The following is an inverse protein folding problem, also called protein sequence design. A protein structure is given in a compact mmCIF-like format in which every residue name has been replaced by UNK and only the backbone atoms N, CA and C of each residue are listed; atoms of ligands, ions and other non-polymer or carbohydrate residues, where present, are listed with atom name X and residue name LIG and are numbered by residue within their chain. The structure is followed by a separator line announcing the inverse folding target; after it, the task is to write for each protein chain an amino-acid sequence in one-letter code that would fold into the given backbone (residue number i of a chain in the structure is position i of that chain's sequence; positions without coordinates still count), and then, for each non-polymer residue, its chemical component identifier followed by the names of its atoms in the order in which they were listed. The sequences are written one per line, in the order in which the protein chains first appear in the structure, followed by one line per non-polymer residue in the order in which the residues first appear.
data_IF_318230674432
#
_entry.id   IF_318230674432
#
_cell.length_a   1.000
_cell.length_b   1.000
_cell.length_c   1.000
_cell.angle_alpha   90.00
_cell.angle_beta   90.00
_cell.angle_gamma   90.00
#
_symmetry.space_group_name_H-M   'P 1'
#
loop_
_entity.id
_entity.type
_entity.pdbx_description
1 polymer ?
#
# COMPACT_ATOMS: atom_id res chain seq x y z
N UNK A 1 -26.53 35.59 -32.54
CA UNK A 1 -25.48 34.55 -31.79
C UNK A 1 -24.15 35.42 -32.33
N UNK A 2 -23.14 35.63 -31.39
CA UNK A 2 -22.26 36.33 -31.43
C UNK A 2 -21.21 35.14 -31.91
N UNK A 3 -19.78 34.97 -32.37
CA UNK A 3 -18.73 34.88 -32.38
C UNK A 3 -17.41 35.66 -33.05
N UNK A 4 -17.00 36.87 -32.58
CA UNK A 4 -15.72 37.88 -33.27
C UNK A 4 -14.65 36.53 -33.48
N UNK A 5 -13.82 36.89 -34.12
CA UNK A 5 -12.44 36.04 -34.25
C UNK A 5 -11.69 36.81 -35.50
N UNK A 6 -10.53 37.57 -34.39
CA UNK A 6 -9.85 38.76 -34.87
C UNK A 6 -8.35 38.40 -34.52
N UNK A 7 -7.39 38.51 -35.56
CA UNK A 7 -5.82 38.65 -35.11
C UNK A 7 -4.70 37.23 -35.66
N UNK A 8 -4.16 37.75 -36.49
CA UNK A 8 -3.21 37.13 -37.22
C UNK A 8 -1.85 37.20 -36.22
N UNK A 9 -0.86 36.33 -36.02
CA UNK A 9 0.72 36.20 -35.83
C UNK A 9 1.50 37.49 -36.08
N UNK A 10 2.10 38.02 -34.95
CA UNK A 10 3.57 38.02 -35.61
C UNK A 10 3.84 38.74 -33.85
N UNK A 11 5.38 38.15 -33.77
CA UNK A 11 6.54 37.58 -34.07
C UNK A 11 7.42 38.01 -33.46
N UNK A 12 8.04 38.04 -32.32
CA UNK A 12 9.81 38.05 -31.90
C UNK A 12 10.38 37.35 -30.89
N UNK A 13 11.15 36.51 -31.69
CA UNK A 13 12.90 35.81 -30.92
C UNK A 13 13.38 36.54 -30.49
N UNK A 14 13.96 36.10 -29.38
CA UNK A 14 15.14 36.32 -28.57
C UNK A 14 15.86 34.81 -28.35
N UNK A 15 16.83 34.80 -28.93
CA UNK A 15 17.88 33.27 -28.39
C UNK A 15 18.45 33.50 -27.09
N UNK A 16 18.98 32.77 -26.11
CA UNK A 16 20.32 33.11 -25.41
C UNK A 16 20.92 31.67 -25.15
N UNK A 17 22.13 32.21 -25.64
CA UNK A 17 23.46 31.25 -25.67
C UNK A 17 23.94 29.98 -24.74
N UNK A 18 24.01 29.07 -25.35
CA UNK A 18 24.31 27.66 -24.17
C UNK A 18 25.51 27.97 -24.17
N UNK A 19 26.57 28.12 -22.64
CA UNK A 19 27.59 27.68 -22.26
C UNK A 19 27.64 26.80 -21.52
N UNK A 20 28.60 25.02 -21.75
CA UNK A 20 28.27 24.29 -21.13
C UNK A 20 29.70 23.85 -20.46
N UNK A 21 29.55 23.44 -19.38
CA UNK A 21 30.53 23.04 -19.18
C UNK A 21 30.31 21.40 -18.39
N UNK A 22 30.09 20.17 -19.00
CA UNK A 22 29.64 18.87 -18.09
C UNK A 22 31.02 18.20 -17.68
N UNK A 23 30.89 18.24 -16.06
CA UNK A 23 31.58 17.13 -15.26
C UNK A 23 30.44 16.53 -14.25
N UNK A 24 30.12 15.38 -15.17
CA UNK A 24 29.35 14.27 -14.28
C UNK A 24 30.20 13.61 -13.78
N UNK A 25 30.57 13.63 -12.60
CA UNK A 25 30.82 12.40 -11.71
C UNK A 25 30.66 11.86 -10.84
N UNK A 26 30.02 10.27 -10.33
CA UNK A 26 29.54 9.60 -9.00
C UNK A 26 28.53 10.36 -8.16
N UNK A 27 27.48 9.33 -8.22
CA UNK A 27 26.75 9.25 -7.57
C UNK A 27 26.76 9.18 -6.10
N UNK A 28 26.60 9.44 -4.97
CA UNK A 28 27.21 9.16 -3.86
C UNK A 28 25.46 8.39 -3.24
N UNK A 29 25.00 7.68 -3.30
CA UNK A 29 23.92 6.79 -2.82
C UNK A 29 23.80 6.50 -1.61
N UNK A 30 23.82 7.45 -0.91
CA UNK A 30 23.30 7.21 0.66
C UNK A 30 21.88 8.25 0.58
N UNK A 31 20.46 7.36 0.46
CA UNK A 31 19.06 7.68 0.86
C UNK A 31 19.24 8.01 1.93
N UNK A 32 19.15 9.11 3.16
CA UNK A 32 18.48 8.76 4.03
C UNK A 32 17.43 8.46 4.40
N UNK A 33 17.29 7.71 5.28
CA UNK A 33 15.62 7.19 5.50
C UNK A 33 15.23 8.43 6.04
N UNK A 34 14.86 9.35 5.33
CA UNK A 34 14.19 10.49 5.95
C UNK A 34 12.81 10.10 6.13
N UNK A 35 12.84 10.45 7.87
CA UNK A 35 11.54 10.97 8.25
C UNK A 35 10.36 11.56 7.32
N UNK A 36 9.67 10.27 7.60
CA UNK A 36 8.26 10.34 6.72
C UNK A 36 7.21 11.04 8.04
N UNK A 37 7.30 12.25 7.47
CA UNK A 37 6.40 13.43 8.14
C UNK A 37 4.97 12.65 7.99
N UNK A 38 4.99 12.73 10.13
CA UNK A 38 3.57 12.00 10.49
C UNK A 38 2.62 12.43 10.71
N UNK A 39 2.12 13.74 10.29
CA UNK A 39 0.90 14.55 10.37
C UNK A 39 0.20 14.12 8.66
N UNK A 40 0.25 12.84 8.18
CA UNK A 40 -1.33 12.76 7.07
C UNK A 40 -1.10 11.36 7.11
N UNK A 41 -1.63 10.79 7.38
CA UNK A 41 -2.61 9.70 6.99
C UNK A 41 -3.16 8.78 8.52
N UNK A 42 -4.47 8.36 8.58
CA UNK A 42 -4.84 7.81 9.42
C UNK A 42 -4.77 6.45 8.52
N UNK A 43 -3.44 5.83 8.65
CA UNK A 43 -3.25 4.38 7.78
C UNK A 43 -3.75 3.03 8.75
N UNK A 44 -4.75 3.25 8.73
CA UNK A 44 -5.50 2.18 9.04
C UNK A 44 -5.05 0.81 8.45
N UNK A 45 -4.47 -0.15 9.46
CA UNK A 45 -4.39 -1.79 9.01
C UNK A 45 -5.31 -2.43 9.66
N UNK A 46 -5.30 -4.11 9.10
CA UNK A 46 -6.27 -5.12 9.55
C UNK A 46 -5.33 -6.00 10.14
N UNK A 47 -4.18 -6.24 10.26
CA UNK A 47 -2.66 -7.30 10.81
C UNK A 47 -2.56 -8.55 10.05
N UNK A 48 -2.45 -7.99 8.88
CA UNK A 48 -1.56 -9.30 7.97
C UNK A 48 -0.68 -8.70 7.67
N UNK A 49 0.12 -9.58 7.21
CA UNK A 49 0.72 -9.63 5.74
C UNK A 49 0.70 -10.35 4.94
N UNK A 50 0.72 -9.81 3.28
CA UNK A 50 0.65 -10.57 2.54
C UNK A 50 1.57 -11.06 1.94
N UNK A 51 1.63 -12.30 1.11
CA UNK A 51 2.64 -12.64 -0.14
C UNK A 51 2.30 -13.17 -1.04
N UNK A 52 2.75 -13.03 -2.21
CA UNK A 52 3.04 -13.63 -3.61
C UNK A 52 3.34 -14.96 -4.00
N UNK A 53 2.40 -15.91 -4.29
CA UNK A 53 2.69 -16.82 -4.74
C UNK A 53 2.16 -17.36 -6.41
N UNK A 54 2.36 -18.51 -6.73
CA UNK A 54 1.72 -19.26 -8.00
C UNK A 54 1.87 -20.74 -7.75
N UNK A 55 0.95 -21.34 -8.04
CA UNK A 55 0.58 -22.89 -7.65
C UNK A 55 1.75 -23.41 -9.22
N UNK A 56 1.84 -22.89 -10.30
CA UNK A 56 2.98 -23.79 -11.52
C UNK A 56 3.41 -22.52 -11.65
N UNK A 57 4.63 -23.25 -12.00
CA UNK A 57 5.88 -22.05 -12.56
C UNK A 57 4.90 -21.77 -14.08
N UNK A 58 4.21 -20.40 -14.76
CA UNK A 58 4.01 -19.81 -15.53
C UNK A 58 2.48 -19.33 -15.52
N UNK A 59 1.52 -19.69 -14.27
CA UNK A 59 0.64 -19.78 -13.69
C UNK A 59 0.43 -17.94 -13.07
N UNK A 60 -0.57 -17.64 -13.39
CA UNK A 60 -0.53 -16.34 -12.77
C UNK A 60 -0.44 -15.78 -11.08
N UNK A 61 -0.10 -14.49 -10.83
CA UNK A 61 0.31 -14.67 -9.34
C UNK A 61 -0.86 -14.54 -8.69
N UNK A 62 -0.36 -15.01 -7.51
CA UNK A 62 -1.95 -14.98 -6.25
C UNK A 62 -1.40 -14.61 -5.56
N UNK A 63 -2.41 -13.68 -4.02
CA UNK A 63 -1.96 -13.06 -3.11
C UNK A 63 -2.54 -14.46 -1.88
N UNK A 64 -2.04 -14.62 -1.08
CA UNK A 64 -2.30 -15.16 0.33
C UNK A 64 -1.42 -14.19 1.56
N UNK A 65 -2.54 -14.68 2.46
CA UNK A 65 -1.99 -14.36 3.73
C UNK A 65 -0.90 -15.20 4.51
N UNK A 66 -0.09 -14.20 4.56
CA UNK A 66 1.27 -14.80 5.03
C UNK A 66 1.50 -14.80 6.39
N UNK A 67 0.77 -13.91 7.42
CA UNK A 67 0.45 -13.71 9.10
C UNK A 67 -0.45 -13.13 9.20
N UNK A 68 -1.05 -13.31 10.25
CA UNK A 68 -2.08 -12.80 10.89
C UNK A 68 -1.70 -12.46 12.27
N UNK A 69 -1.96 -10.90 12.84
CA UNK A 69 -1.63 -10.57 13.68
C UNK A 69 -2.38 -11.31 15.41
N UNK A 70 -2.08 -12.02 15.94
CA UNK A 70 -3.15 -12.59 17.47
C UNK A 70 -3.53 -11.29 17.83
N UNK A 71 -4.69 -11.77 18.43
CA UNK A 71 -6.01 -10.55 18.63
C UNK A 71 -6.23 -9.39 17.64
N UNK A 72 -5.53 -9.70 16.59
CA UNK A 72 -5.88 -8.37 15.67
C UNK A 72 -6.90 -8.26 15.00
N UNK A 73 -7.46 -6.86 13.94
CA UNK A 73 -8.75 -7.75 13.70
C UNK A 73 -9.11 -8.10 12.77
N UNK A 74 -7.87 -8.54 11.80
CA UNK A 74 -8.12 -9.80 10.98
C UNK A 74 -8.52 -11.12 11.69
N UNK A 75 -7.79 -11.31 12.69
CA UNK A 75 -8.03 -12.42 13.63
C UNK A 75 -9.44 -12.40 14.03
N UNK A 76 -9.58 -11.31 14.80
CA UNK A 76 -11.29 -11.58 15.11
C UNK A 76 -12.25 -11.28 14.00
N UNK A 77 -11.99 -11.19 13.05
CA UNK A 77 -12.70 -11.53 11.83
C UNK A 77 -12.76 -13.02 10.94
N UNK A 78 -11.58 -13.96 11.71
CA UNK A 78 -11.46 -15.57 11.32
C UNK A 78 -11.02 -15.67 9.97
N UNK A 79 -10.06 -14.40 9.60
CA UNK A 79 -9.18 -14.32 8.34
C UNK A 79 -7.98 -15.05 8.78
N UNK A 80 -7.63 -16.32 8.36
CA UNK A 80 -6.61 -17.50 8.56
C UNK A 80 -5.39 -17.36 7.71
N UNK A 81 -3.87 -17.81 7.81
CA UNK A 81 -2.98 -17.68 7.74
C UNK A 81 -3.04 -18.92 6.21
N UNK A 82 -2.83 -18.24 4.67
CA UNK A 82 -2.65 -19.28 3.89
C UNK A 82 -3.99 -18.96 3.44
N UNK A 83 -5.14 -18.10 3.51
CA UNK A 83 -6.19 -18.02 2.78
C UNK A 83 -5.47 -17.29 1.80
N UNK A 84 -6.19 -17.33 0.29
CA UNK A 84 -6.20 -16.40 -0.96
C UNK A 84 -6.83 -15.48 -0.77
N UNK A 85 -6.03 -14.20 -1.15
CA UNK A 85 -7.27 -12.77 -1.21
C UNK A 85 -7.86 -13.15 -2.87
N UNK A 86 -9.22 -13.06 -2.93
CA UNK A 86 -9.34 -12.97 -4.29
C UNK A 86 -10.52 -11.58 -4.53
N UNK A 87 -10.77 -10.43 -3.77
CA UNK A 87 -11.24 -9.81 -3.81
C UNK A 87 -11.10 -8.35 -2.62
N UNK A 88 -11.16 -7.02 -2.93
CA UNK A 88 -11.51 -6.00 -1.95
C UNK A 88 -12.28 -5.27 -2.22
N UNK A 89 -13.13 -4.35 -1.68
CA UNK A 89 -14.27 -3.56 -1.49
C UNK A 89 -14.74 -4.15 -2.36
N UNK A 90 -15.13 -5.65 -2.77
CA UNK A 90 -15.91 -6.58 -4.23
C UNK A 90 -15.11 -6.13 -5.27
N UNK A 91 -14.06 -5.73 -5.12
CA UNK A 91 -12.88 -5.64 -6.63
C UNK A 91 -11.94 -6.60 -6.49
N UNK A 92 -12.05 -7.37 -7.82
CA UNK A 92 -10.83 -8.60 -7.96
C UNK A 92 -9.64 -8.23 -7.80
N UNK A 93 -9.08 -8.97 -7.12
CA UNK A 93 -7.15 -8.28 -7.21
C UNK A 93 -6.74 -9.49 -8.33
N UNK A 94 -7.04 -10.17 -8.59
CA UNK A 94 -6.76 -10.84 -10.26
C UNK A 94 -5.55 -9.80 -11.09
N UNK A 95 -4.68 -9.55 -11.45
CA UNK A 95 -3.85 -9.21 -12.29
C UNK A 95 -3.33 -8.21 -11.68
N UNK A 96 -3.55 -7.70 -10.20
CA UNK A 96 -3.35 -6.46 -10.17
C UNK A 96 -1.79 -6.48 -9.21
N UNK A 97 -1.01 -5.37 -8.97
CA UNK A 97 0.38 -5.40 -8.28
C UNK A 97 -0.06 -5.52 -6.94
N UNK A 98 0.93 -6.09 -6.47
CA UNK A 98 1.06 -6.12 -5.03
C UNK A 98 0.54 -4.53 -4.06
N UNK A 99 1.16 -4.06 -4.43
CA UNK A 99 0.94 -2.42 -4.07
C UNK A 99 -0.07 -1.76 -4.02
N UNK A 100 -1.47 -2.04 -5.55
CA UNK A 100 -2.68 -1.98 -6.01
C UNK A 100 -3.29 -2.11 -4.16
N UNK A 101 -2.88 -3.59 -4.42
CA UNK A 101 -4.00 -4.55 -3.17
C UNK A 101 -3.64 -4.60 -1.80
N UNK A 102 -2.61 -3.91 -1.55
CA UNK A 102 -2.24 -3.23 0.29
C UNK A 102 -2.96 -1.74 -0.11
N UNK A 103 -2.95 -1.21 -1.22
CA UNK A 103 -3.61 0.14 -0.69
C UNK A 103 -5.10 -0.16 -1.03
N UNK A 104 -6.07 -0.48 -1.54
CA UNK A 104 -7.02 -1.44 -1.42
C UNK A 104 -7.49 -1.45 0.29
N UNK A 105 -6.74 -2.40 0.79
CA UNK A 105 -6.58 -2.95 2.27
C UNK A 105 -6.46 -1.77 3.49
N UNK A 106 -5.22 -1.13 3.09
CA UNK A 106 -5.42 0.03 3.74
C UNK A 106 -6.43 1.01 3.05
N UNK A 107 -6.90 1.94 4.73
CA UNK A 107 -7.16 3.41 4.35
C UNK A 107 -7.66 3.72 6.09
N UNK A 108 -8.75 4.61 5.99
CA UNK A 108 -8.93 5.49 7.41
C UNK A 108 -8.97 4.31 8.59
N UNK A 109 -8.61 4.86 9.62
CA UNK A 109 -8.60 4.07 10.82
C UNK A 109 -10.21 4.28 11.30
N UNK A 110 -10.49 2.75 11.58
CA UNK A 110 -11.82 3.00 12.24
C UNK A 110 -12.92 2.57 10.94
N UNK A 111 -12.61 2.87 10.43
CA UNK A 111 -13.00 2.35 8.85
C UNK A 111 -13.34 0.83 8.58
N UNK A 112 -14.55 0.38 8.12
CA UNK A 112 -14.47 -1.29 7.56
C UNK A 112 -13.77 -1.34 6.07
N UNK A 113 -13.16 -2.54 6.11
CA UNK A 113 -12.58 -3.12 4.37
C UNK A 113 -13.50 -4.58 4.19
N UNK A 114 -13.83 -4.85 3.28
CA UNK A 114 -14.43 -6.05 2.80
C UNK A 114 -13.56 -7.07 1.89
N UNK A 115 -13.06 -7.88 2.48
CA UNK A 115 -11.71 -8.53 2.29
C UNK A 115 -12.52 -10.20 1.61
N UNK A 116 -12.96 -10.51 0.41
CA UNK A 116 -12.97 -11.90 0.13
C UNK A 116 -11.38 -12.71 0.03
N UNK A 117 -12.19 -14.05 0.26
CA UNK A 117 -10.93 -14.48 0.49
C UNK A 117 -11.54 -16.18 0.27
N UNK A 118 -10.39 -17.31 -0.10
CA UNK A 118 -10.42 -18.68 -0.68
C UNK A 118 -9.95 -19.35 0.76
N UNK A 119 -10.68 -20.18 1.48
CA UNK A 119 -9.53 -20.65 2.66
C UNK A 119 -10.30 -22.17 2.35
N UNK A 120 -10.01 -22.69 3.42
CA UNK A 120 -10.37 -24.47 3.85
C UNK A 120 -11.95 -24.43 4.00
N UNK A 121 -12.96 -23.59 4.17
CA UNK A 121 -13.99 -23.68 3.96
C UNK A 121 -14.77 -22.90 2.88
N UNK A 122 -14.01 -23.17 1.76
CA UNK A 122 -14.51 -22.24 0.40
C UNK A 122 -14.60 -20.92 0.12
N UNK A 123 -15.08 -20.04 -0.23
CA UNK A 123 -15.18 -18.53 -0.91
C UNK A 123 -16.25 -17.68 0.51
N UNK A 124 -15.16 -16.89 1.25
CA UNK A 124 -15.81 -16.02 2.39
C UNK A 124 -15.51 -14.74 2.12
N UNK A 125 -16.57 -13.83 2.59
CA UNK A 125 -16.20 -12.39 2.58
C UNK A 125 -16.61 -12.06 3.76
N UNK A 126 -15.26 -11.43 4.47
CA UNK A 126 -14.94 -10.76 5.61
C UNK A 126 -15.15 -9.26 5.89
N UNK A 127 -15.54 -8.99 6.75
CA UNK A 127 -16.08 -7.25 6.98
C UNK A 127 -15.28 -7.24 8.24
N UNK A 128 -13.67 -6.00 7.71
CA UNK A 128 -12.89 -5.99 8.87
C UNK A 128 -12.34 -4.52 9.13
N UNK A 129 -12.88 -4.00 10.45
CA UNK A 129 -12.00 -2.95 10.55
C UNK A 129 -10.73 -2.67 10.71
N UNK A 130 -10.52 -1.76 10.18
CA UNK A 130 -8.99 -0.90 10.16
C UNK A 130 -9.11 -0.24 11.78
N UNK A 131 -7.53 -0.51 11.77
CA UNK A 131 -7.23 -0.06 13.24
C UNK A 131 -5.52 0.71 13.14
N UNK A 132 -5.72 1.90 13.81
CA UNK A 132 -4.46 2.61 13.55
C UNK A 132 -3.41 1.66 13.27
N UNK A 133 -1.76 2.34 12.64
CA UNK A 133 -0.93 1.26 12.38
C UNK A 133 0.08 1.18 13.44
N UNK A 134 0.26 1.98 14.56
CA UNK A 134 0.63 2.48 15.75
C UNK A 134 0.23 1.78 17.12
N UNK A 135 -0.90 1.50 16.76
CA UNK A 135 -1.34 0.64 17.83
C UNK A 135 -1.96 -0.61 18.08
N UNK A 136 -1.32 -1.22 16.55
CA UNK A 136 -1.00 -3.46 16.47
C UNK A 136 0.30 -3.09 16.53
N UNK A 137 1.64 -2.25 16.44
CA UNK A 137 2.82 -2.33 16.35
C UNK A 137 3.15 -2.64 18.21
N UNK A 138 2.34 -1.56 19.04
CA UNK A 138 2.86 -1.64 20.29
C UNK A 138 2.63 -3.00 21.24
N UNK A 139 1.76 -3.91 20.89
CA UNK A 139 1.52 -5.29 21.28
C UNK A 139 2.89 -6.24 21.76
N UNK A 140 4.08 -6.48 21.06
CA UNK A 140 5.53 -7.01 21.31
C UNK A 140 6.64 -5.79 21.81
N UNK A 141 6.59 -4.51 22.17
CA UNK A 141 7.45 -3.66 22.81
C UNK A 141 7.63 -3.94 24.44
N UNK A 142 6.41 -3.83 25.35
CA UNK A 142 6.07 -3.87 26.33
C UNK A 142 7.35 -4.99 27.44
N UNK A 143 7.88 -6.01 26.77
CA UNK A 143 9.37 -6.89 27.36
C UNK A 143 10.50 -5.91 27.81
N UNK A 144 10.49 -5.26 28.26
CA UNK A 144 11.41 -4.64 28.89
C UNK A 144 11.87 -4.88 30.15
N UNK A 145 11.89 -5.95 30.28
CA UNK A 145 12.81 -6.18 32.05
C UNK A 145 13.31 -5.23 32.01
N UNK A 146 13.33 -4.61 32.94
CA UNK A 146 13.76 -4.20 34.17
C UNK A 146 15.20 -4.52 34.11
N UNK A 147 16.20 -2.95 34.12
CA UNK A 147 17.67 -3.63 35.06
C UNK A 147 17.47 -3.82 36.47
N UNK A 148 17.75 -5.28 36.51
CA UNK A 148 18.11 -5.52 38.04
C UNK A 148 18.95 -4.68 38.68
N UNK A 149 18.26 -4.58 39.94
CA UNK A 149 19.00 -3.33 40.89
C UNK A 149 20.59 -3.44 41.56
#
# INVERSE_FOLDING_TARGET
MRITGFHIATGLMMAFLITGTALADQHKSQAPYGHRDDTKLSNGIIGISLQVGAERIGDPAILYVGMVHPEGPAHQAGLGHGDEVVSVDGTPVKGKRYEEVVGMIRGEAGTAVKVGVRGENGLRELSITRVAGDKLSRGTSESHGNPAP
#
